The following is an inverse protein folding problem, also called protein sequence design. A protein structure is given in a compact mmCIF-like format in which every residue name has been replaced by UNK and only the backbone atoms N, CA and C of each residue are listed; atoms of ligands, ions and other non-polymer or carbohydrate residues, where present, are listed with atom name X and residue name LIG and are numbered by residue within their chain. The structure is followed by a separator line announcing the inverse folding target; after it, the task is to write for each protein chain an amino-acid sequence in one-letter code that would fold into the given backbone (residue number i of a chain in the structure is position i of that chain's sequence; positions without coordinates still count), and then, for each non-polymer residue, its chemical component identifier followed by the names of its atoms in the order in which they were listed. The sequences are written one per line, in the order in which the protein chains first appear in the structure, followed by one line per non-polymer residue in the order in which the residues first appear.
data_IF_236348488350
#
_entry.id   IF_236348488350
#
_cell.length_a   1.000
_cell.length_b   1.000
_cell.length_c   1.000
_cell.angle_alpha   90.00
_cell.angle_beta   90.00
_cell.angle_gamma   90.00
#
_symmetry.space_group_name_H-M   'P 1'
#
loop_
_entity.id
_entity.type
_entity.pdbx_description
1 polymer ?
#
# COMPACT_ATOMS: atom_id res chain seq x y z
N UNK A 1 -16.68 8.78 7.16
CA UNK A 1 -15.95 8.38 6.28
C UNK A 1 -14.56 8.83 5.46
N UNK A 2 -14.97 10.25 5.31
CA UNK A 2 -13.96 11.35 5.14
C UNK A 2 -12.73 10.67 5.66
N UNK A 3 -12.02 10.80 6.70
CA UNK A 3 -10.81 10.78 7.97
C UNK A 3 -10.47 9.20 7.09
N UNK A 4 -11.11 7.99 7.54
CA UNK A 4 -10.75 6.34 6.51
C UNK A 4 -10.68 6.89 5.22
N UNK A 5 -11.08 7.68 3.99
CA UNK A 5 -10.02 7.76 3.00
C UNK A 5 -8.67 8.50 2.97
N UNK A 6 -8.81 9.53 4.06
CA UNK A 6 -7.76 10.70 4.10
C UNK A 6 -6.79 9.48 4.56
N UNK A 7 -6.93 8.43 5.75
CA UNK A 7 -5.77 8.03 6.59
C UNK A 7 -5.21 6.61 5.68
N UNK A 8 -6.22 6.55 4.58
CA UNK A 8 -5.43 4.98 3.50
C UNK A 8 -5.01 5.85 2.28
N UNK A 9 -5.54 7.12 1.97
CA UNK A 9 -4.15 7.56 1.27
C UNK A 9 -3.03 8.04 1.24
N UNK A 10 -3.03 8.40 2.80
CA UNK A 10 -2.21 9.31 3.23
C UNK A 10 -0.56 7.98 3.38
N UNK A 11 -1.81 6.74 4.32
CA UNK A 11 -0.61 5.52 4.15
C UNK A 11 -0.17 5.02 2.93
N UNK A 12 -0.85 4.69 2.21
CA UNK A 12 -0.77 4.34 0.46
C UNK A 12 0.81 5.04 0.41
N UNK A 13 0.49 6.66 0.27
CA UNK A 13 1.53 6.97 -0.27
C UNK A 13 2.88 7.45 0.26
N UNK A 14 2.93 7.34 1.77
CA UNK A 14 3.63 6.97 2.58
C UNK A 14 4.84 5.70 2.16
N UNK A 15 3.96 4.42 2.18
CA UNK A 15 4.54 3.08 1.63
C UNK A 15 5.39 3.13 0.21
N UNK A 16 4.86 4.12 -0.69
CA UNK A 16 5.17 4.36 -2.28
C UNK A 16 6.46 5.13 -1.68
N UNK A 17 6.49 6.12 -0.84
CA UNK A 17 7.59 7.24 -0.73
C UNK A 17 8.68 6.62 -0.04
N UNK A 18 8.34 5.59 1.11
CA UNK A 18 9.60 4.85 1.68
C UNK A 18 9.95 3.73 0.36
N UNK A 19 9.12 2.79 -0.06
CA UNK A 19 9.50 1.98 -0.73
C UNK A 19 11.05 2.80 -1.73
N UNK A 20 10.38 3.93 -2.19
CA UNK A 20 11.57 4.58 -2.89
C UNK A 20 12.52 4.77 -2.42
N UNK A 21 12.29 6.04 -1.25
CA UNK A 21 13.37 6.26 -0.30
C UNK A 21 14.75 5.26 0.08
N UNK A 22 14.12 4.08 0.91
CA UNK A 22 14.95 2.78 1.10
C UNK A 22 15.69 2.56 -0.08
N UNK A 23 15.29 2.27 -1.01
CA UNK A 23 16.11 1.82 -2.17
C UNK A 23 17.18 3.17 -2.55
N UNK A 24 16.99 4.19 -2.98
CA UNK A 24 18.04 5.24 -3.16
C UNK A 24 19.20 5.56 -1.89
N UNK A 25 18.71 5.20 -0.64
CA UNK A 25 19.05 5.21 0.93
C UNK A 25 20.59 3.62 0.35
N UNK A 26 20.07 2.63 -0.33
CA UNK A 26 20.78 1.44 -0.27
C UNK A 26 21.45 1.85 -1.64
N UNK A 27 21.38 2.95 -2.06
CA UNK A 27 22.22 3.29 -3.97
C UNK A 27 21.69 1.92 -4.71
N UNK A 28 20.54 1.85 -4.54
CA UNK A 28 20.12 0.58 -5.44
C UNK A 28 18.84 1.63 -6.72
N UNK A 29 18.99 0.64 -7.73
CA UNK A 29 17.83 1.58 -8.56
C UNK A 29 16.78 1.80 -7.77
N UNK A 30 15.58 2.60 -8.60
CA UNK A 30 14.16 2.88 -8.04
C UNK A 30 13.36 1.90 -8.60
N UNK A 31 13.17 1.43 -7.29
CA UNK A 31 12.07 -0.18 -7.40
C UNK A 31 10.32 0.24 -8.37
N UNK A 32 10.55 1.32 -8.16
CA UNK A 32 8.85 1.83 -9.22
C UNK A 32 9.33 2.79 -10.20
N UNK A 33 8.66 2.74 -11.86
CA UNK A 33 9.03 4.06 -12.50
C UNK A 33 7.82 4.81 -12.32
N UNK A 34 7.80 6.17 -12.86
CA UNK A 34 6.88 6.90 -12.98
C UNK A 34 5.43 6.28 -13.12
N UNK A 35 5.41 5.75 -14.09
CA UNK A 35 4.15 5.40 -14.98
C UNK A 35 3.81 3.93 -13.94
N UNK A 36 4.06 3.60 -13.23
CA UNK A 36 4.11 2.73 -12.25
C UNK A 36 3.01 3.27 -10.80
N UNK A 37 4.02 4.68 -10.51
CA UNK A 37 3.40 5.52 -9.54
C UNK A 37 2.19 6.01 -9.70
N UNK A 38 1.74 6.59 -11.05
CA UNK A 38 0.78 7.08 -11.98
C UNK A 38 -0.26 6.40 -11.83
N UNK A 39 0.02 4.91 -12.20
CA UNK A 39 -1.25 3.99 -12.69
C UNK A 39 -1.66 3.36 -10.88
N UNK A 40 -0.81 3.51 -9.99
CA UNK A 40 -1.06 3.21 -8.69
C UNK A 40 -2.03 4.44 -8.15
N UNK A 41 -1.96 5.67 -8.15
CA UNK A 41 -2.38 6.68 -7.46
C UNK A 41 -4.04 7.06 -8.33
N UNK A 42 -3.54 6.88 -9.65
CA UNK A 42 -5.08 6.56 -10.37
C UNK A 42 -6.01 5.58 -10.05
N UNK A 43 -5.75 4.45 -10.21
CA UNK A 43 -6.18 3.11 -10.02
C UNK A 43 -6.51 2.66 -8.74
N UNK A 44 -5.39 2.13 -8.16
CA UNK A 44 -5.23 1.47 -7.02
C UNK A 44 -5.78 2.25 -5.38
N UNK A 45 -5.30 3.47 -5.64
CA UNK A 45 -5.49 4.94 -4.80
C UNK A 45 -7.12 5.55 -4.66
N UNK A 46 -7.28 5.93 -5.72
CA UNK A 46 -8.45 6.55 -6.04
C UNK A 46 -9.64 6.23 -5.65
N UNK A 47 -10.01 4.83 -6.61
CA UNK A 47 -11.16 3.66 -6.71
C UNK A 47 -11.17 3.53 -5.21
N UNK A 48 -10.65 2.61 -4.42
CA UNK A 48 -10.60 2.50 -3.18
C UNK A 48 -11.02 3.78 -2.19
N UNK A 49 -10.48 4.79 -2.20
CA UNK A 49 -10.95 5.97 -1.52
C UNK A 49 -12.02 6.08 -1.80
N UNK A 50 -12.75 6.43 -3.02
CA UNK A 50 -14.08 6.66 -3.01
C UNK A 50 -14.80 5.92 -2.40
N UNK A 51 -14.69 4.55 -2.50
CA UNK A 51 -15.76 3.62 -2.07
C UNK A 51 -15.42 3.37 -0.37
N UNK A 52 -14.63 3.91 -0.19
CA UNK A 52 -14.25 4.56 1.57
C UNK A 52 -15.34 5.96 2.05
N UNK A 53 -15.13 6.69 0.79
CA UNK A 53 -16.13 7.33 1.16
C UNK A 53 -17.30 7.56 1.44
N UNK A 54 -18.16 7.08 0.68
CA UNK A 54 -19.37 6.25 0.52
C UNK A 54 -19.49 4.76 1.51
N UNK A 55 -18.94 4.54 2.04
CA UNK A 55 -19.14 3.07 2.67
C UNK A 55 -19.86 3.61 3.59
N UNK A 56 -21.42 1.88 4.03
CA UNK A 56 -21.96 2.86 4.78
C UNK A 56 -21.65 2.65 6.03
N UNK A 57 -22.02 3.64 6.89
CA UNK A 57 -21.72 3.57 8.54
C UNK A 57 -23.05 3.41 9.35
N UNK A 58 -22.41 2.52 10.13
CA UNK A 58 -23.37 1.52 11.34
C UNK A 58 -23.99 3.05 11.92
N UNK A 59 -25.06 3.54 11.55
CA UNK A 59 -25.99 4.73 12.52
C UNK A 59 -26.44 5.07 13.68
N UNK A 60 -26.43 3.90 14.12
CA UNK A 60 -26.66 3.40 15.32
C UNK A 60 -25.20 3.67 16.40
N UNK A 61 -24.49 3.21 16.04
CA UNK A 61 -23.03 3.31 16.64
C UNK A 61 -22.48 4.70 16.60
N UNK A 62 -23.28 5.36 15.53
CA UNK A 62 -22.58 6.76 15.35
C UNK A 62 -23.17 7.62 16.40
N UNK A 63 -24.35 7.23 16.25
CA UNK A 63 -25.74 8.62 17.29
C UNK A 63 -25.69 8.72 18.18
N UNK A 64 -24.89 7.41 19.06
CA UNK A 64 -24.52 7.19 20.44
C UNK A 64 -23.27 7.70 20.47
N UNK A 65 -22.73 8.57 19.90
CA UNK A 65 -21.30 9.24 20.76
C UNK A 65 -21.04 10.56 20.12
N UNK A 66 -20.84 11.71 21.06
CA UNK A 66 -21.01 12.68 21.14
C UNK A 66 -20.27 13.44 19.53
N UNK A 67 -20.59 14.76 18.81
CA UNK A 67 -20.18 15.27 17.61
C UNK A 67 -18.63 15.34 18.03
N UNK A 68 -18.00 15.48 17.43
CA UNK A 68 -16.36 16.09 17.13
C UNK A 68 -16.20 17.27 17.36
N UNK A 69 -15.36 17.43 18.18
CA UNK A 69 -15.10 18.64 17.88
C UNK A 69 -14.09 19.38 16.66
N UNK A 70 -14.64 20.76 16.79
CA UNK A 70 -14.32 21.53 14.82
C UNK A 70 -12.54 21.70 14.91
N UNK A 71 -12.12 21.81 16.06
CA UNK A 71 -10.65 21.63 16.24
C UNK A 71 -10.14 20.62 16.37
N UNK A 72 -10.58 19.38 16.19
CA UNK A 72 -10.19 17.64 16.08
C UNK A 72 -9.24 17.58 15.02
N UNK A 73 -8.14 17.17 15.04
CA UNK A 73 -7.31 16.77 14.12
C UNK A 73 -7.68 15.50 13.18
N UNK A 74 -8.09 15.73 11.86
CA UNK A 74 -8.34 14.27 11.15
C UNK A 74 -7.41 13.07 11.50
N UNK A 75 -5.64 13.60 12.12
CA UNK A 75 -4.83 12.65 12.54
C UNK A 75 -4.76 12.15 14.10
N UNK A 76 -6.15 12.89 14.65
CA UNK A 76 -5.77 12.44 16.13
C UNK A 76 -6.31 11.14 16.12
N UNK A 77 -6.26 10.43 17.57
CA UNK A 77 -6.55 9.57 17.90
C UNK A 77 -6.22 8.37 17.43
N UNK A 78 -4.51 8.34 17.20
CA UNK A 78 -3.59 6.93 16.57
C UNK A 78 -4.02 7.33 15.05
N UNK A 79 -4.53 8.33 14.54
CA UNK A 79 -4.14 8.35 12.84
C UNK A 79 -2.84 8.49 12.03
N UNK A 80 -1.82 9.33 12.83
CA UNK A 80 -0.55 9.30 12.50
C UNK A 80 0.13 8.16 12.81
N UNK A 81 -0.12 7.25 14.00
CA UNK A 81 0.51 5.76 14.32
C UNK A 81 -0.66 4.65 12.78
N UNK A 82 -1.76 4.92 12.82
CA UNK A 82 -1.98 3.94 11.63
C UNK A 82 -0.98 4.17 10.31
N UNK A 83 -1.06 5.62 9.85
CA UNK A 83 -0.45 5.76 8.72
C UNK A 83 0.92 5.44 8.74
N UNK A 84 1.76 5.38 10.07
CA UNK A 84 3.21 5.21 9.97
C UNK A 84 3.52 4.03 9.43
N UNK A 85 2.76 3.25 10.64
CA UNK A 85 2.29 1.33 10.20
C UNK A 85 2.30 1.18 8.80
N UNK A 86 1.05 1.49 8.69
CA UNK A 86 0.67 0.68 7.72
C UNK A 86 1.80 0.93 6.36
N UNK A 87 2.02 2.42 6.30
CA UNK A 87 2.93 2.76 5.34
C UNK A 87 4.40 1.97 5.28
N UNK A 88 4.75 1.93 6.49
CA UNK A 88 6.28 0.99 6.62
C UNK A 88 5.85 -0.35 6.26
N UNK A 89 4.63 -0.76 6.57
CA UNK A 89 4.24 -2.37 6.38
C UNK A 89 4.00 -2.79 5.06
N UNK A 90 3.59 -1.63 4.44
CA UNK A 90 3.10 -1.84 2.45
C UNK A 90 4.77 -1.47 2.01
N UNK A 91 5.46 -0.46 2.65
CA UNK A 91 7.20 -0.59 2.08
C UNK A 91 7.97 -1.76 2.50
N UNK A 92 7.86 -2.26 3.32
CA UNK A 92 8.66 -3.62 3.70
C UNK A 92 7.95 -4.89 2.70
N UNK A 93 6.66 -4.91 2.40
CA UNK A 93 6.58 -6.05 1.70
C UNK A 93 7.28 -5.55 0.50
N UNK A 94 6.45 -4.42 -0.43
CA UNK A 94 6.98 -3.82 -1.79
C UNK A 94 8.60 -4.60 -1.83
N UNK A 95 9.51 -3.67 -1.31
CA UNK A 95 10.69 -3.99 -0.61
C UNK A 95 11.12 -5.41 -1.14
N UNK A 96 10.43 -6.55 -0.53
CA UNK A 96 10.80 -7.75 -0.36
C UNK A 96 10.36 -7.95 -1.75
N UNK A 97 9.59 -8.40 -2.04
CA UNK A 97 9.18 -8.43 -3.29
C UNK A 97 10.05 -7.99 -4.62
N UNK A 98 10.48 -6.52 -4.30
CA UNK A 98 11.94 -6.13 -5.51
C UNK A 98 12.59 -7.21 -5.59
N UNK A 99 13.47 -7.18 -4.27
CA UNK A 99 14.48 -7.84 -3.70
C UNK A 99 14.08 -9.36 -4.32
N UNK A 100 13.26 -10.20 -3.76
CA UNK A 100 12.81 -11.46 -4.37
C UNK A 100 13.84 -11.95 -5.91
N UNK A 101 13.73 -11.25 -6.74
CA UNK A 101 14.35 -11.61 -8.15
C UNK A 101 15.70 -11.64 -8.53
N UNK A 102 16.46 -10.32 -7.91
CA UNK A 102 17.86 -10.47 -7.83
C UNK A 102 18.05 -11.63 -6.52
N UNK A 103 17.59 -11.84 -5.18
CA UNK A 103 17.90 -12.86 -4.57
C UNK A 103 17.92 -14.10 -5.02
N UNK A 104 17.24 -14.72 -6.04
CA UNK A 104 16.94 -15.69 -6.42
C UNK A 104 17.96 -15.97 -7.32
N UNK A 105 18.52 -15.23 -7.95
CA UNK A 105 19.35 -15.17 -9.49
C UNK A 105 20.87 -15.25 -8.36
N UNK A 106 21.10 -14.87 -7.70
CA UNK A 106 22.53 -14.46 -6.98
C UNK A 106 22.32 -16.04 -6.01
N UNK A 107 21.17 -16.75 -5.52
CA UNK A 107 21.12 -18.09 -4.25
C UNK A 107 21.38 -19.07 -5.68
N UNK A 108 20.98 -19.00 -7.09
CA UNK A 108 21.21 -19.89 -8.15
C UNK A 108 22.99 -19.97 -8.71
N UNK A 109 23.66 -18.64 -8.81
CA UNK A 109 24.83 -18.15 -8.88
C UNK A 109 25.59 -18.75 -7.60
N UNK A 110 25.62 -19.13 -6.60
CA UNK A 110 26.10 -19.45 -5.12
C UNK A 110 26.60 -18.40 -4.96
N UNK A 111 26.12 -16.87 -4.96
CA UNK A 111 26.60 -15.82 -4.61
C UNK A 111 27.04 -15.25 -3.23
N UNK A 112 27.89 -14.36 -2.91
CA UNK A 112 27.97 -14.05 -1.25
C UNK A 112 26.42 -12.99 -1.33
N UNK A 113 25.63 -13.14 -0.17
CA UNK A 113 24.91 -11.93 0.29
C UNK A 113 25.62 -10.52 0.41
N UNK A 114 25.69 -9.70 -0.50
CA UNK A 114 25.79 -8.37 -0.01
C UNK A 114 24.74 -7.41 -1.25
N UNK A 115 24.60 -6.15 -0.61
CA UNK A 115 24.18 -5.26 -1.03
C UNK A 115 25.26 -4.74 -2.20
N UNK A 116 26.30 -4.49 -2.44
CA UNK A 116 27.01 -4.49 -3.49
C UNK A 116 26.62 -5.68 -5.03
N UNK A 117 26.64 -6.98 -4.28
CA UNK A 117 25.90 -7.49 -5.52
C UNK A 117 24.69 -7.98 -6.12
N UNK A 118 23.67 -7.47 -5.14
CA UNK A 118 22.28 -7.19 -4.75
C UNK A 118 21.88 -6.11 -6.29
N UNK A 119 23.07 -5.21 -6.06
CA UNK A 119 23.28 -3.65 -7.18
C UNK A 119 23.50 -4.20 -8.28
N UNK A 120 24.99 -5.38 -8.70
CA UNK A 120 25.40 -5.43 -9.70
C UNK A 120 24.28 -6.33 -10.88
N UNK A 121 23.48 -7.20 -9.86
CA UNK A 121 22.12 -7.82 -10.60
C UNK A 121 20.83 -6.95 -10.84
N UNK A 122 21.05 -5.54 -10.44
CA UNK A 122 19.81 -4.96 -10.51
C UNK A 122 20.24 -4.22 -11.87
N UNK A 123 21.51 -4.09 -12.28
CA UNK A 123 22.04 -3.58 -13.54
C UNK A 123 21.82 -3.61 -14.38
N UNK A 124 21.36 -5.04 -14.68
CA UNK A 124 20.68 -5.61 -15.94
C UNK A 124 19.49 -5.36 -15.98
N UNK A 125 18.69 -4.56 -16.98
CA UNK A 125 17.69 -4.44 -17.20
C UNK A 125 16.72 -5.69 -16.92
N UNK A 126 16.51 -6.45 -17.72
CA UNK A 126 16.05 -7.32 -17.59
C UNK A 126 15.58 -7.76 -16.19
N UNK A 127 16.48 -8.17 -14.98
CA UNK A 127 16.18 -8.08 -13.76
C UNK A 127 15.89 -6.81 -13.02
N UNK A 128 16.14 -5.48 -13.61
CA UNK A 128 15.58 -5.06 -13.25
C UNK A 128 13.79 -4.44 -13.53
N UNK A 129 13.74 -4.85 -14.14
CA UNK A 129 12.35 -4.77 -15.01
C UNK A 129 11.70 -5.72 -14.59
N UNK A 130 11.66 -6.86 -14.32
CA UNK A 130 11.37 -8.22 -13.41
C UNK A 130 10.99 -7.55 -12.03
N UNK A 131 12.29 -7.20 -11.16
CA UNK A 131 12.35 -6.83 -9.95
C UNK A 131 11.27 -5.64 -9.59
N UNK A 132 10.94 -4.53 -10.81
CA UNK A 132 10.37 -3.83 -10.70
C UNK A 132 8.63 -3.93 -10.64
N UNK A 133 8.48 -5.06 -11.77
CA UNK A 133 6.78 -5.70 -11.97
C UNK A 133 6.24 -6.23 -10.25
N UNK A 134 7.57 -6.94 -10.01
CA UNK A 134 7.20 -7.64 -8.61
C UNK A 134 6.60 -6.72 -7.56
N UNK A 135 7.28 -5.60 -7.58
CA UNK A 135 7.54 -4.32 -6.81
C UNK A 135 6.19 -3.93 -6.69
N UNK A 136 6.19 -3.24 -8.28
CA UNK A 136 4.31 -2.71 -8.26
C UNK A 136 3.25 -3.78 -8.12
N UNK A 137 3.08 -4.90 -8.41
CA UNK A 137 2.12 -5.72 -8.17
C UNK A 137 1.39 -5.88 -7.00
N UNK A 138 2.77 -6.19 -6.30
CA UNK A 138 2.88 -6.24 -5.03
C UNK A 138 2.02 -5.11 -3.93
N UNK A 139 2.44 -4.56 -4.06
CA UNK A 139 2.72 -2.32 -4.18
C UNK A 139 1.21 -2.65 -4.18
N UNK A 140 0.86 -2.89 -5.34
CA UNK A 140 -0.90 -2.06 -5.72
C UNK A 140 -2.00 -3.17 -4.97
N UNK A 141 -1.59 -4.68 -4.69
CA UNK A 141 -2.27 -5.73 -4.01
C UNK A 141 -2.07 -5.34 -3.10
N UNK A 142 -1.19 -4.95 -2.00
CA UNK A 142 -1.44 -4.96 -0.85
C UNK A 142 -2.04 -3.52 -0.22
N UNK A 143 -2.00 -2.66 -1.22
CA UNK A 143 -3.01 -1.36 -1.21
C UNK A 143 -4.04 -1.71 -0.90
N UNK A 144 -4.87 -2.35 -2.50
CA UNK A 144 -6.56 -2.71 -2.14
C UNK A 144 -6.73 -3.71 -0.84
N UNK A 145 -5.60 -4.39 -0.44
CA UNK A 145 -5.84 -4.91 0.64
C UNK A 145 -6.21 -4.33 1.95
N UNK A 146 -5.15 -3.43 1.84
CA UNK A 146 -5.23 -2.12 3.27
C UNK A 146 -6.34 -1.31 2.94
N UNK A 147 -6.96 -1.00 1.87
CA UNK A 147 -8.29 -0.21 1.93
C UNK A 147 -9.14 -0.86 2.00
N UNK A 148 -9.47 -2.38 1.94
CA UNK A 148 -10.29 -3.35 2.85
C UNK A 148 -10.60 -3.30 4.46
N UNK A 149 -8.82 -3.42 4.74
CA UNK A 149 -8.59 -3.11 5.99
C UNK A 149 -8.66 -1.87 7.16
N UNK A 150 -9.37 -0.47 6.17
CA UNK A 150 -9.66 0.86 6.51
C UNK A 150 -11.10 1.19 6.90
N UNK A 151 -12.16 0.06 6.09
CA UNK A 151 -12.96 0.34 6.47
C UNK A 151 -13.70 0.11 8.06
N UNK A 152 -12.86 -0.94 9.01
CA UNK A 152 -13.14 -0.75 10.44
C UNK A 152 -11.59 -1.16 10.62
N UNK A 153 -11.09 0.00 11.26
CA UNK A 153 -9.55 -0.28 11.75
C UNK A 153 -9.55 -1.32 13.00
N UNK A 154 -10.71 -1.03 13.69
CA UNK A 154 -10.80 -2.30 14.96
C UNK A 154 -11.63 -3.33 15.17
N UNK A 155 -11.89 -4.18 13.85
CA UNK A 155 -12.66 -5.24 13.71
C UNK A 155 -11.42 -5.91 12.47
N UNK A 156 -11.18 -6.84 12.37
CA UNK A 156 -10.42 -7.70 11.47
C UNK A 156 -11.21 -8.40 10.56
N UNK A 157 -10.12 -7.70 9.50
CA UNK A 157 -10.82 -7.93 8.08
C UNK A 157 -12.04 -9.26 7.50
N UNK A 158 -11.76 -10.22 8.32
CA UNK A 158 -12.42 -11.72 8.03
C UNK A 158 -13.43 -11.22 9.15
N UNK A 159 -13.42 -10.57 10.38
CA UNK A 159 -15.37 -10.50 11.10
C UNK A 159 -16.09 -9.30 10.09
N UNK A 160 -15.82 -8.37 9.26
CA UNK A 160 -15.81 -7.51 8.14
C UNK A 160 -16.62 -8.38 7.20
N UNK A 161 -17.76 -7.50 6.89
CA UNK A 161 -19.28 -8.12 5.99
C UNK A 161 -18.33 -7.35 4.41
N UNK A 162 -17.77 -8.44 3.65
CA UNK A 162 -16.96 -7.43 2.66
C UNK A 162 -17.82 -6.96 1.81
N UNK A 163 -19.04 -7.85 1.73
CA UNK A 163 -20.11 -7.80 0.60
C UNK A 163 -20.97 -6.33 0.55
N UNK A 164 -20.73 -6.00 1.89
CA UNK A 164 -22.21 -4.80 2.09
C UNK A 164 -21.54 -4.22 1.56
N UNK A 165 -19.94 -3.05 1.12
CA UNK A 165 -19.64 -2.08 -0.04
C UNK A 165 -19.60 -3.00 -1.30
N UNK A 166 -20.61 -2.59 -2.27
CA UNK A 166 -20.34 -2.79 -3.49
C UNK A 166 -19.11 -2.15 -4.80
N UNK A 167 -19.38 -0.98 -4.21
CA UNK A 167 -17.97 -0.16 -4.62
C UNK A 167 -17.11 -0.51 -4.45
N UNK A 168 -16.32 -1.43 -3.01
CA UNK A 168 -15.37 -1.48 -2.82
C UNK A 168 -14.65 -2.67 -3.55
N UNK A 169 -15.95 -3.60 -3.60
CA UNK A 169 -15.78 -4.98 -4.98
C UNK A 169 -15.75 -5.00 -6.27
N UNK A 170 -15.89 -3.73 -6.51
CA UNK A 170 -16.05 -2.75 -7.41
C UNK A 170 -14.53 -2.28 -7.74
N UNK A 171 -14.31 -1.97 -6.79
CA UNK A 171 -13.14 -1.31 -7.06
C UNK A 171 -11.86 -1.99 -7.15
N UNK A 172 -11.76 -3.00 -5.86
CA UNK A 172 -10.75 -3.79 -5.98
C UNK A 172 -10.89 -4.78 -6.98
N UNK A 173 -11.95 -4.86 -7.33
CA UNK A 173 -11.90 -6.11 -8.68
C UNK A 173 -11.19 -5.54 -9.74
N UNK A 174 -11.67 -4.08 -10.08
CA UNK A 174 -10.76 -3.28 -11.42
C UNK A 174 -9.41 -3.32 -10.96
N UNK A 175 -9.03 -2.93 -10.09
CA UNK A 175 -7.41 -3.11 -9.33
C UNK A 175 -6.55 -3.84 -9.19
N UNK A 176 -7.42 -5.42 -9.30
CA UNK A 176 -7.15 -6.69 -9.62
C UNK A 176 -7.09 -6.85 -11.00
N UNK A 177 -7.55 -6.85 -11.71
CA UNK A 177 -7.78 -6.85 -13.40
C UNK A 177 -7.16 -6.27 -14.55
N UNK A 178 -6.61 -4.91 -13.67
CA UNK A 178 -5.90 -4.01 -14.45
C UNK A 178 -4.22 -4.23 -14.26
#
# INVERSE_FOLDING_TARGET
NIRKSVLFLLSSNLGEILTMFAAVLMGLPSPLQSAHILWINLITDSLPALALGVDKNDGKKLMGRPPRTASESLLANGGLSVICFYGALIAGISLTAFFTVPYMLMKQERADFSVAVLAAFLEQKKVLKRAQTYAFTVLGMSQLFHAVGMRDVRQSIFSQRPFENRLMLVAGGIGFLL
#
